data_IF_229139239173
#
_entry.id   IF_229139239173
#
_cell.length_a   1.000
_cell.length_b   1.000
_cell.length_c   1.000
_cell.angle_alpha   90.00
_cell.angle_beta   90.00
_cell.angle_gamma   90.00
#
_symmetry.space_group_name_H-M   'P 1'
#
loop_
_entity.id
_entity.type
_entity.pdbx_description
1 polymer ?
#
# COMPACT_ATOMS: atom_id res chain seq x y z
N UNK A 1 19.65 -18.66 23.08
CA UNK A 1 18.81 -18.24 21.57
C UNK A 1 20.02 -17.80 20.76
N UNK A 2 19.83 -18.69 19.62
CA UNK A 2 21.17 -18.93 18.87
C UNK A 2 20.40 -18.22 17.36
N UNK A 3 21.60 -17.43 16.82
CA UNK A 3 21.34 -16.78 15.27
C UNK A 3 20.18 -16.32 14.87
N UNK A 4 19.61 -15.05 14.54
CA UNK A 4 18.59 -14.52 13.79
C UNK A 4 19.90 -14.42 12.53
N UNK A 5 19.14 -14.95 11.52
CA UNK A 5 19.63 -14.31 10.31
C UNK A 5 18.93 -13.55 9.70
N UNK A 6 19.09 -12.60 8.97
CA UNK A 6 18.19 -11.63 8.56
C UNK A 6 19.02 -11.57 7.10
N UNK A 7 18.29 -11.20 6.02
CA UNK A 7 19.04 -10.60 5.23
C UNK A 7 17.33 -10.34 4.23
N UNK A 8 18.14 -9.05 3.47
CA UNK A 8 17.02 -8.14 3.11
C UNK A 8 17.77 -7.49 1.93
N UNK A 9 17.21 -7.94 0.81
CA UNK A 9 17.60 -7.35 -0.77
C UNK A 9 17.68 -5.88 -0.68
N UNK A 10 16.71 -5.04 -0.09
CA UNK A 10 16.95 -3.17 0.28
C UNK A 10 16.84 -2.92 1.45
N UNK A 11 17.48 -2.86 2.06
CA UNK A 11 17.67 -2.60 4.13
C UNK A 11 17.01 -1.21 3.92
N UNK A 12 17.38 -0.49 3.30
CA UNK A 12 16.83 0.89 2.94
C UNK A 12 15.31 1.52 3.16
N UNK A 13 14.72 0.46 2.35
CA UNK A 13 13.39 0.25 1.43
C UNK A 13 12.36 -0.56 2.83
N UNK A 14 12.86 -1.26 3.10
CA UNK A 14 12.57 -2.14 3.98
C UNK A 14 13.48 -2.90 5.01
N UNK A 15 13.22 -2.49 6.62
CA UNK A 15 14.35 -3.72 7.28
C UNK A 15 13.67 -4.20 8.38
N UNK A 16 13.71 -5.39 8.74
CA UNK A 16 12.86 -6.52 9.55
C UNK A 16 13.70 -6.97 10.56
N UNK A 17 13.71 -7.39 11.91
CA UNK A 17 13.71 -8.15 12.87
C UNK A 17 12.85 -9.02 13.67
N UNK A 18 13.13 -10.13 13.85
CA UNK A 18 12.47 -10.94 14.63
C UNK A 18 12.77 -11.02 16.18
N UNK A 19 12.25 -11.22 17.05
CA UNK A 19 13.07 -11.36 18.38
C UNK A 19 12.12 -12.21 19.01
N UNK A 20 12.64 -12.97 20.31
CA UNK A 20 11.57 -14.11 21.13
C UNK A 20 12.00 -13.55 22.23
N UNK A 21 11.04 -13.38 23.18
CA UNK A 21 11.44 -13.03 24.30
C UNK A 21 10.62 -13.92 25.15
N UNK A 22 11.37 -14.54 25.93
CA UNK A 22 11.04 -15.13 27.47
C UNK A 22 9.77 -14.43 28.16
N UNK A 23 8.38 -15.43 28.12
CA UNK A 23 7.44 -14.78 29.26
C UNK A 23 8.35 -15.36 30.67
N UNK A 24 7.85 -14.52 31.33
CA UNK A 24 8.44 -14.51 32.87
C UNK A 24 7.30 -15.67 33.33
N UNK A 25 7.52 -16.78 33.39
CA UNK A 25 6.71 -17.75 33.85
C UNK A 25 6.89 -18.44 35.85
N UNK A 26 5.96 -18.29 36.51
CA UNK A 26 6.17 -19.20 37.57
C UNK A 26 5.84 -20.47 37.91
N UNK A 27 5.43 -21.22 37.21
CA UNK A 27 5.26 -22.80 36.89
C UNK A 27 6.17 -23.82 35.77
N UNK A 28 7.61 -24.15 36.32
CA UNK A 28 8.67 -24.78 35.77
C UNK A 28 8.52 -25.88 35.04
N UNK A 29 7.70 -25.98 33.44
CA UNK A 29 7.28 -26.96 33.39
C UNK A 29 7.40 -26.87 31.61
N UNK A 30 6.93 -25.63 30.91
CA UNK A 30 7.07 -25.36 29.70
C UNK A 30 7.57 -23.94 29.69
N UNK A 31 8.93 -23.29 29.30
CA UNK A 31 9.02 -22.24 28.85
C UNK A 31 8.15 -21.20 27.57
N UNK A 32 7.53 -20.55 27.97
CA UNK A 32 6.57 -19.36 27.17
C UNK A 32 7.80 -18.37 26.55
N UNK A 33 7.14 -18.00 25.28
CA UNK A 33 8.18 -17.69 24.67
C UNK A 33 7.54 -16.15 23.42
N UNK A 34 7.16 -15.00 23.57
CA UNK A 34 6.75 -14.22 22.96
C UNK A 34 7.48 -13.94 21.30
N UNK A 35 6.81 -14.09 20.39
CA UNK A 35 7.29 -12.80 19.12
C UNK A 35 7.26 -11.82 18.65
N UNK A 36 8.47 -11.10 19.03
CA UNK A 36 8.08 -9.25 18.66
C UNK A 36 8.75 -9.35 17.48
N UNK A 37 7.98 -8.78 16.22
CA UNK A 37 8.20 -7.74 15.13
C UNK A 37 9.28 -6.42 15.13
N UNK A 38 10.31 -5.77 14.72
CA UNK A 38 10.41 -4.68 14.69
C UNK A 38 10.38 -4.64 12.67
N UNK A 39 10.00 -3.75 12.79
CA UNK A 39 10.00 -3.39 10.67
C UNK A 39 10.20 -1.75 10.88
N UNK A 40 11.06 -1.42 10.13
CA UNK A 40 11.03 0.18 9.63
C UNK A 40 11.34 0.13 8.23
N UNK A 41 10.12 1.18 7.48
CA UNK A 41 9.63 1.50 6.37
C UNK A 41 10.15 2.41 5.86
N UNK A 42 10.98 2.97 4.51
CA UNK A 42 11.19 3.82 4.21
C UNK A 42 11.52 3.59 2.60
N UNK A 43 12.06 4.43 1.56
CA UNK A 43 12.43 4.38 0.45
C UNK A 43 13.65 4.46 -0.20
N UNK A 44 13.85 3.58 -1.17
CA UNK A 44 14.84 3.04 -2.19
C UNK A 44 15.41 3.35 -3.45
N UNK A 45 16.15 4.43 -3.79
CA UNK A 45 16.95 4.53 -5.08
C UNK A 45 17.28 3.03 -5.98
N UNK A 46 16.31 2.80 -6.91
CA UNK A 46 17.09 1.85 -7.75
C UNK A 46 17.06 2.19 -9.15
N UNK A 47 18.93 1.88 -9.26
CA UNK A 47 18.96 2.27 -11.16
C UNK A 47 18.16 1.39 -11.90
N UNK A 48 18.22 2.12 -13.06
CA UNK A 48 16.95 1.12 -14.08
C UNK A 48 16.95 1.69 -14.99
N UNK A 49 17.15 1.52 -16.62
CA UNK A 49 17.12 1.72 -18.08
C UNK A 49 18.18 3.41 -17.77
N UNK A 50 19.32 3.07 -17.38
CA UNK A 50 20.17 4.28 -17.77
C UNK A 50 20.20 5.63 -16.94
N UNK A 51 18.72 5.57 -16.08
CA UNK A 51 18.57 6.49 -15.04
C UNK A 51 18.27 6.06 -13.57
N UNK A 52 17.29 6.55 -12.69
CA UNK A 52 16.95 5.78 -11.52
C UNK A 52 15.83 5.76 -11.06
N UNK A 53 14.90 5.00 -10.58
CA UNK A 53 13.61 5.23 -9.48
C UNK A 53 13.68 5.05 -8.24
N UNK A 54 12.42 5.95 -7.51
CA UNK A 54 12.51 6.09 -6.34
C UNK A 54 11.71 4.86 -5.88
N UNK A 55 10.97 3.91 -5.25
CA UNK A 55 9.79 3.76 -4.64
C UNK A 55 9.97 3.52 -2.98
N UNK A 56 9.13 2.93 -2.53
CA UNK A 56 8.23 2.92 -1.37
C UNK A 56 7.34 2.01 -0.99
N UNK A 57 6.87 1.27 -0.29
CA UNK A 57 5.87 0.92 -0.01
C UNK A 57 4.49 1.01 0.59
N UNK A 58 3.45 0.90 -0.37
CA UNK A 58 2.05 1.22 0.80
C UNK A 58 1.43 0.18 1.21
N UNK A 59 2.16 -1.29 1.06
CA UNK A 59 1.69 -2.58 1.71
C UNK A 59 2.54 -3.63 1.66
N UNK A 60 1.83 -4.34 2.29
CA UNK A 60 2.88 -5.82 2.10
C UNK A 60 2.17 -6.77 3.20
N UNK A 61 2.89 -8.15 2.80
CA UNK A 61 2.58 -9.18 3.62
C UNK A 61 3.52 -9.65 4.13
N UNK A 62 3.48 -9.86 5.42
CA UNK A 62 4.17 -10.37 6.45
C UNK A 62 3.91 -12.20 6.72
N UNK A 63 4.37 -13.44 5.95
CA UNK A 63 4.00 -14.12 6.62
C UNK A 63 5.14 -14.94 6.92
N UNK A 64 4.50 -16.11 8.64
CA UNK A 64 5.22 -17.21 8.65
C UNK A 64 5.13 -18.07 8.81
N UNK A 65 6.15 -19.02 8.51
CA UNK A 65 6.24 -20.41 8.17
C UNK A 65 6.67 -21.10 9.53
N UNK A 66 5.54 -21.75 10.42
CA UNK A 66 5.75 -22.40 11.89
C UNK A 66 6.12 -23.76 11.85
N UNK A 67 7.36 -24.22 11.85
CA UNK A 67 7.54 -25.67 12.56
C UNK A 67 7.72 -26.17 13.63
N UNK A 68 6.77 -27.17 14.05
CA UNK A 68 6.93 -27.25 15.59
C UNK A 68 6.04 -26.29 16.78
N UNK A 69 5.70 -25.22 16.16
CA UNK A 69 4.94 -24.36 17.10
C UNK A 69 3.76 -23.93 16.36
N UNK A 70 2.72 -23.12 17.33
CA UNK A 70 1.27 -22.61 16.16
C UNK A 70 0.99 -21.32 16.70
N UNK A 71 0.57 -20.38 16.46
CA UNK A 71 0.16 -18.93 16.70
C UNK A 71 -1.22 -18.96 16.12
N UNK A 72 -2.23 -19.51 17.24
CA UNK A 72 -3.90 -19.46 17.20
C UNK A 72 -4.26 -17.98 16.91
N UNK A 73 -5.11 -17.64 15.98
CA UNK A 73 -5.65 -16.51 15.42
C UNK A 73 -6.12 -16.23 16.50
N UNK A 74 -7.04 -16.21 17.67
CA UNK A 74 -6.82 -15.40 19.24
C UNK A 74 -6.05 -14.96 19.44
N UNK A 75 -4.95 -15.61 19.37
CA UNK A 75 -3.37 -15.19 20.27
C UNK A 75 -2.80 -13.75 19.40
N UNK A 76 -3.09 -14.00 18.18
CA UNK A 76 -2.43 -12.70 17.34
C UNK A 76 -2.93 -11.20 17.91
N UNK A 77 -1.66 -10.39 18.19
CA UNK A 77 -1.77 -9.38 18.85
C UNK A 77 -1.45 -8.53 17.68
N UNK A 78 -1.01 -8.33 16.72
CA UNK A 78 -0.89 -6.90 15.94
C UNK A 78 -1.93 -6.71 14.60
N UNK A 79 -3.14 -6.35 15.08
CA UNK A 79 -4.49 -6.67 14.29
C UNK A 79 -5.00 -4.88 14.89
N UNK A 80 -5.06 -3.86 14.13
CA UNK A 80 -6.01 -2.48 14.07
C UNK A 80 -5.30 -1.67 13.09
N UNK A 81 -5.22 -0.52 13.75
CA UNK A 81 -4.52 0.37 13.08
C UNK A 81 -3.37 1.14 14.26
N UNK A 82 -1.72 1.10 13.39
CA UNK A 82 -0.73 1.99 13.91
C UNK A 82 -0.29 3.13 13.46
N UNK A 83 0.55 3.73 14.13
CA UNK A 83 1.14 5.17 13.60
C UNK A 83 2.92 4.44 13.78
N UNK A 84 2.91 4.60 12.71
CA UNK A 84 4.35 4.30 12.77
C UNK A 84 5.64 5.66 13.08
N UNK A 85 6.42 5.20 14.39
CA UNK A 85 7.11 6.36 14.63
C UNK A 85 8.21 7.45 13.61
N UNK A 86 8.54 8.60 13.83
CA UNK A 86 9.50 8.64 12.91
C UNK A 86 10.93 8.26 13.25
N UNK A 87 11.60 8.06 12.35
CA UNK A 87 12.64 7.69 12.36
C UNK A 87 13.95 9.25 13.05
N UNK A 88 14.23 8.93 13.98
CA UNK A 88 15.09 10.07 14.72
C UNK A 88 16.34 9.77 14.10
N UNK A 89 17.00 10.99 13.03
CA UNK A 89 18.73 11.37 12.69
C UNK A 89 19.04 10.57 13.53
N UNK A 90 19.05 10.28 14.87
CA UNK A 90 19.95 9.60 16.24
C UNK A 90 20.11 8.03 15.03
N UNK A 91 18.96 7.64 14.83
CA UNK A 91 18.80 6.06 14.61
C UNK A 91 19.03 5.67 12.85
N UNK A 92 19.95 6.50 12.65
CA UNK A 92 20.48 5.94 11.51
C UNK A 92 21.92 5.73 12.17
N UNK A 93 22.38 5.77 13.35
CA UNK A 93 23.97 5.56 13.86
C UNK A 93 23.65 3.80 14.34
N UNK A 94 22.49 3.40 14.05
CA UNK A 94 22.75 1.71 14.34
C UNK A 94 22.70 1.11 12.46
N UNK A 95 22.19 1.64 11.70
CA UNK A 95 22.86 1.46 10.60
C UNK A 95 23.97 1.19 10.10
N UNK A 96 24.98 2.11 10.73
CA UNK A 96 26.23 2.44 9.21
C UNK A 96 27.52 2.56 10.70
N UNK A 97 28.27 1.63 10.75
CA UNK A 97 29.29 1.58 11.15
C UNK A 97 30.26 1.01 10.31
N UNK A 98 30.70 2.53 9.23
CA UNK A 98 31.77 3.00 8.86
C UNK A 98 32.04 4.26 8.52
N UNK A 99 32.79 4.74 9.27
CA UNK A 99 33.39 5.79 9.20
C UNK A 99 32.50 7.54 8.95
N UNK A 100 32.47 8.56 10.25
CA UNK A 100 33.30 9.77 9.73
C UNK A 100 32.22 10.66 9.27
N UNK A 101 31.71 11.89 9.20
CA UNK A 101 32.15 13.09 10.27
C UNK A 101 30.59 13.76 10.67
N UNK A 102 31.08 14.75 11.86
CA UNK A 102 29.52 15.36 12.39
C UNK A 102 29.53 16.82 11.52
N UNK A 103 28.29 17.44 11.57
CA UNK A 103 27.85 18.43 11.34
C UNK A 103 26.52 18.97 12.26
N UNK A 104 27.19 19.99 13.70
CA UNK A 104 25.69 21.29 13.59
C UNK A 104 24.18 20.94 13.79
N UNK A 105 23.50 20.86 15.08
CA UNK A 105 22.59 20.78 16.01
C UNK A 105 22.13 22.38 15.55
N UNK A 106 21.27 22.57 15.29
CA UNK A 106 20.27 23.73 15.38
C UNK A 106 18.68 24.27 14.33
N UNK A 107 17.92 22.90 13.77
CA UNK A 107 16.94 23.67 13.02
C UNK A 107 16.02 22.33 13.00
N UNK A 108 15.91 20.85 14.23
CA UNK A 108 15.33 20.26 13.99
C UNK A 108 13.71 20.28 14.83
N UNK A 109 13.42 21.07 15.46
CA UNK A 109 11.79 20.80 16.42
C UNK A 109 10.64 21.40 15.78
N UNK A 110 10.46 21.93 14.00
CA UNK A 110 9.27 22.25 13.36
C UNK A 110 8.65 21.91 12.44
N UNK A 111 9.23 20.35 11.72
CA UNK A 111 8.84 19.85 10.86
C UNK A 111 8.28 18.21 10.78
N UNK A 112 8.24 17.88 12.44
CA UNK A 112 7.98 16.10 12.57
C UNK A 112 6.92 15.80 12.88
N UNK A 113 5.54 16.59 12.82
CA UNK A 113 4.17 16.36 12.35
C UNK A 113 4.26 15.83 11.21
N UNK A 114 4.54 15.91 10.31
CA UNK A 114 4.38 16.02 8.57
C UNK A 114 4.73 14.84 7.78
N UNK A 115 5.67 13.45 8.71
CA UNK A 115 6.11 12.24 8.11
C UNK A 115 5.64 11.29 8.60
N UNK A 116 4.43 11.42 9.59
CA UNK A 116 3.90 10.33 10.27
C UNK A 116 3.12 9.69 9.53
N UNK A 117 2.60 8.41 9.10
CA UNK A 117 2.23 7.49 8.38
C UNK A 117 0.96 6.61 9.66
N UNK A 118 0.00 6.07 9.24
CA UNK A 118 -1.06 5.41 9.43
C UNK A 118 -1.06 4.00 8.92
N UNK A 119 -0.63 2.70 9.36
CA UNK A 119 -0.75 1.49 8.69
C UNK A 119 -2.09 1.43 9.20
N UNK A 120 -3.07 -0.05 8.81
CA UNK A 120 -3.82 -0.61 9.17
C UNK A 120 -2.85 -2.22 9.01
N UNK A 121 -3.64 -2.84 10.15
CA UNK A 121 -2.93 -4.28 10.25
C UNK A 121 -3.84 -4.87 9.92
N UNK A 122 -4.10 -6.36 9.21
CA UNK A 122 -5.35 -6.83 9.20
C UNK A 122 -4.48 -8.20 9.18
N UNK A 123 -5.28 -9.88 9.68
CA UNK A 123 -4.45 -10.57 9.78
C UNK A 123 -5.42 -11.72 8.64
N UNK A 124 -4.86 -12.65 8.52
CA UNK A 124 -5.20 -14.16 7.67
C UNK A 124 -4.06 -15.06 8.04
N UNK A 125 -4.85 -16.61 6.85
CA UNK A 125 -3.92 -17.44 7.21
C UNK A 125 -4.12 -18.69 8.76
N UNK A 126 -3.68 -19.33 8.71
CA UNK A 126 -3.98 -20.69 9.79
C UNK A 126 -2.74 -20.54 10.85
N UNK A 127 -3.24 -21.11 11.85
CA UNK A 127 -2.09 -21.28 13.02
C UNK A 127 -0.80 -21.85 13.16
N UNK A 128 -0.23 -22.58 11.55
CA UNK A 128 1.03 -22.98 11.39
C UNK A 128 1.63 -22.13 10.47
N UNK A 129 0.68 -21.26 9.49
CA UNK A 129 1.17 -20.24 8.23
C UNK A 129 0.48 -18.98 8.83
N UNK A 130 0.39 -17.95 9.85
CA UNK A 130 -0.42 -17.00 10.06
C UNK A 130 0.44 -15.92 9.31
N UNK A 131 0.08 -14.93 8.82
CA UNK A 131 0.28 -13.52 7.91
C UNK A 131 -0.50 -12.08 8.49
N UNK A 132 0.13 -11.51 8.35
CA UNK A 132 -0.34 -9.93 8.72
C UNK A 132 0.04 -9.44 7.12
N UNK A 133 -1.47 -8.40 6.66
CA UNK A 133 -1.53 -7.64 5.68
C UNK A 133 -1.24 -6.00 6.54
N UNK A 134 -0.11 -5.40 5.81
CA UNK A 134 -0.37 -4.50 6.10
C UNK A 134 -0.55 -3.38 5.14
N UNK A 135 -1.68 -2.39 5.08
CA UNK A 135 -2.04 -1.10 4.20
C UNK A 135 -1.67 0.10 5.20
N UNK A 136 -1.35 1.21 3.59
CA UNK A 136 -1.29 1.87 4.06
C UNK A 136 -2.77 2.84 4.82
N UNK A 137 -3.11 3.28 5.52
CA UNK A 137 -4.56 4.21 5.68
C UNK A 137 -4.29 5.77 5.16
N UNK A 138 -3.32 6.42 6.02
CA UNK A 138 -3.40 7.75 5.86
C UNK A 138 -1.64 8.67 6.11
N UNK A 139 -1.67 9.30 5.64
CA UNK A 139 -0.48 9.94 5.50
C UNK A 139 0.15 10.22 4.04
N UNK A 140 1.94 10.09 4.29
CA UNK A 140 2.39 9.54 2.82
C UNK A 140 2.14 9.06 1.70
N UNK A 141 2.26 8.92 0.60
CA UNK A 141 1.92 7.68 0.05
C UNK A 141 2.73 6.36 0.07
N UNK A 142 3.76 6.39 0.85
CA UNK A 142 4.53 4.85 0.99
C UNK A 142 4.31 5.35 3.11
N UNK A 143 4.15 3.84 3.04
CA UNK A 143 4.34 3.73 4.70
C UNK A 143 5.99 4.23 5.22
N UNK A 144 5.98 4.93 6.08
CA UNK A 144 7.39 5.58 6.46
C UNK A 144 7.42 5.57 8.09
N UNK A 145 8.64 4.79 8.52
CA UNK A 145 8.63 4.97 9.99
C UNK A 145 9.03 3.61 10.53
N UNK A 146 9.02 3.64 12.17
CA UNK A 146 9.53 2.47 12.75
C UNK A 146 7.99 2.05 13.51
N UNK A 147 7.83 0.83 13.06
CA UNK A 147 7.09 -0.28 14.11
C UNK A 147 8.25 -1.08 14.94
N UNK A 148 8.25 -1.00 16.04
CA UNK A 148 9.20 -1.35 17.16
C UNK A 148 8.64 -2.32 18.13
N UNK A 149 9.17 -3.50 18.04
CA UNK A 149 9.10 -4.93 18.81
C UNK A 149 7.03 -4.67 19.33
N UNK A 150 6.21 -4.99 18.20
CA UNK A 150 5.33 -5.01 18.05
C UNK A 150 4.90 -7.08 18.28
N UNK A 151 4.30 -7.35 19.43
CA UNK A 151 3.89 -8.71 19.48
C UNK A 151 3.13 -9.27 18.51
N UNK A 152 3.41 -10.67 17.63
CA UNK A 152 2.49 -10.99 16.73
C UNK A 152 1.96 -12.22 17.40
N UNK A 153 2.49 -12.77 18.51
CA UNK A 153 2.18 -13.62 19.30
C UNK A 153 2.66 -14.12 20.26
N UNK A 154 2.34 -15.52 21.15
CA UNK A 154 2.76 -16.00 22.22
C UNK A 154 2.71 -17.72 21.64
N UNK A 155 4.20 -18.68 22.31
CA UNK A 155 4.08 -19.92 21.47
C UNK A 155 4.82 -20.84 23.36
N UNK A 156 4.56 -22.00 23.31
CA UNK A 156 5.22 -23.07 23.84
C UNK A 156 7.00 -22.97 23.16
N UNK A 157 8.03 -23.07 24.48
CA UNK A 157 9.20 -23.28 23.60
C UNK A 157 9.34 -25.37 23.55
N UNK A 158 9.45 -25.23 22.37
CA UNK A 158 9.87 -26.47 21.93
C UNK A 158 11.19 -26.81 20.71
N UNK A 159 11.78 -27.50 20.60
CA UNK A 159 12.15 -27.18 18.75
C UNK A 159 11.50 -26.73 17.99
N UNK A 160 11.81 -25.76 17.40
CA UNK A 160 11.20 -25.12 16.15
C UNK A 160 11.91 -24.15 15.79
N UNK A 161 11.31 -23.72 14.24
CA UNK A 161 11.93 -22.59 13.59
C UNK A 161 10.53 -21.90 13.03
N UNK A 162 10.81 -20.69 12.83
CA UNK A 162 10.09 -19.53 12.22
C UNK A 162 10.56 -19.03 11.37
N UNK A 163 9.92 -19.36 10.19
CA UNK A 163 10.51 -18.44 9.08
C UNK A 163 9.96 -17.28 8.56
N UNK A 164 10.38 -16.17 8.34
CA UNK A 164 9.33 -14.90 8.28
C UNK A 164 9.98 -14.67 6.81
N UNK A 165 8.86 -14.12 6.13
CA UNK A 165 8.92 -13.52 4.73
C UNK A 165 8.01 -12.27 4.46
N UNK A 166 8.87 -11.07 4.07
CA UNK A 166 8.00 -9.97 3.99
C UNK A 166 7.66 -9.60 2.19
N UNK A 167 6.51 -9.89 2.06
CA UNK A 167 6.17 -10.40 0.29
C UNK A 167 5.43 -9.26 -0.10
N UNK A 168 5.63 -8.73 -1.35
CA UNK A 168 5.12 -7.42 -1.91
C UNK A 168 4.60 -7.70 -3.33
N UNK A 169 3.25 -7.38 -3.44
CA UNK A 169 2.81 -7.77 -4.48
C UNK A 169 2.86 -6.01 -5.26
N UNK A 170 2.08 -6.00 -6.86
CA UNK A 170 2.73 -4.76 -7.16
C UNK A 170 1.54 -3.71 -6.85
N UNK A 171 0.56 -4.13 -6.51
CA UNK A 171 -0.24 -3.14 -5.49
C UNK A 171 0.22 -2.16 -4.42
N UNK A 172 1.28 -3.12 -3.37
CA UNK A 172 1.96 -2.71 -2.45
C UNK A 172 3.25 -1.67 -2.53
N UNK A 173 3.88 -1.53 -4.02
CA UNK A 173 4.86 -0.72 -4.51
C UNK A 173 4.15 0.64 -5.18
N UNK A 174 4.97 1.71 -4.34
CA UNK A 174 4.31 2.79 -5.36
C UNK A 174 5.64 3.75 -5.70
N UNK A 175 5.77 4.57 -6.56
CA UNK A 175 7.21 5.21 -7.37
C UNK A 175 6.74 6.29 -6.83
N UNK A 176 7.76 6.87 -5.73
CA UNK A 176 7.70 8.39 -5.46
C UNK A 176 8.25 9.54 -6.61
N UNK A 177 9.59 8.73 -7.06
CA UNK A 177 9.92 9.76 -7.53
C UNK A 177 11.18 8.95 -9.15
N UNK A 178 10.85 9.91 -10.49
CA UNK A 178 11.98 8.90 -11.28
C UNK A 178 12.73 10.18 -11.83
N UNK A 179 14.02 9.76 -12.17
CA UNK A 179 15.33 10.44 -12.88
C UNK A 179 16.02 9.73 -13.79
N UNK A 180 15.73 10.67 -14.79
CA UNK A 180 16.65 10.26 -15.99
C UNK A 180 16.12 9.15 -17.35
N UNK A 181 14.34 8.93 -16.45
CA UNK A 181 13.67 7.74 -17.07
C UNK A 181 13.09 7.80 -18.52
N UNK A 182 12.69 9.28 -18.77
CA UNK A 182 11.96 9.71 -19.73
C UNK A 182 12.01 11.45 -19.54
N UNK A 183 11.35 11.91 -21.28
CA UNK A 183 11.46 13.05 -21.11
C UNK A 183 10.33 13.66 -20.17
N UNK A 184 10.82 15.20 -19.90
CA UNK A 184 9.84 16.36 -18.86
C UNK A 184 8.36 16.70 -19.54
N UNK A 185 8.29 16.31 -20.66
CA UNK A 185 7.28 16.83 -21.48
C UNK A 185 5.91 15.39 -21.78
N UNK A 186 6.10 14.42 -21.07
CA UNK A 186 5.02 13.17 -21.11
C UNK A 186 3.77 13.40 -20.61
N UNK A 187 3.12 13.08 -21.15
CA UNK A 187 1.54 13.26 -20.22
C UNK A 187 0.92 12.21 -19.22
N UNK A 188 0.00 12.84 -18.44
CA UNK A 188 -0.41 12.21 -17.33
C UNK A 188 -0.32 10.68 -17.53
N UNK A 189 -1.27 10.66 -18.62
CA UNK A 189 -1.47 8.93 -18.82
C UNK A 189 0.07 8.08 -19.45
N UNK A 190 0.85 8.69 -20.39
CA UNK A 190 2.20 8.34 -20.33
C UNK A 190 2.38 8.08 -19.12
N UNK A 191 2.77 8.91 -18.42
CA UNK A 191 3.30 8.85 -16.97
C UNK A 191 3.09 7.88 -15.93
N UNK A 192 1.76 7.62 -16.01
CA UNK A 192 1.06 6.41 -15.26
C UNK A 192 1.08 5.34 -15.59
N UNK A 193 1.20 4.93 -16.82
CA UNK A 193 1.03 3.53 -17.57
C UNK A 193 2.72 3.51 -17.28
N UNK A 194 3.94 4.33 -17.82
CA UNK A 194 5.25 4.08 -17.27
C UNK A 194 5.36 3.46 -15.73
N UNK A 195 5.00 4.37 -15.14
CA UNK A 195 5.54 3.96 -14.15
C UNK A 195 4.65 2.89 -13.34
N UNK A 196 3.48 2.45 -13.80
CA UNK A 196 3.21 1.19 -13.85
C UNK A 196 3.70 -0.24 -14.28
N UNK A 197 4.23 0.09 -15.60
CA UNK A 197 5.13 -0.98 -16.06
C UNK A 197 6.73 -1.10 -15.22
N UNK A 198 7.00 -0.37 -14.89
CA UNK A 198 8.35 0.06 -13.77
C UNK A 198 8.03 -0.60 -12.72
N UNK A 199 6.84 -0.66 -12.21
CA UNK A 199 6.22 -1.09 -10.37
C UNK A 199 6.39 -2.58 -10.88
N UNK A 200 5.58 -3.52 -12.26
CA UNK A 200 5.71 -4.44 -12.59
C UNK A 200 7.07 -5.48 -12.65
N UNK A 201 7.78 -4.48 -13.04
CA UNK A 201 9.47 -5.32 -13.08
C UNK A 201 9.71 -5.18 -12.06
N UNK A 202 10.20 -4.07 -11.32
CA UNK A 202 10.57 -3.69 -9.82
C UNK A 202 9.75 -5.55 -9.09
N UNK A 203 8.51 -5.36 -9.15
CA UNK A 203 8.11 -6.54 -8.28
C UNK A 203 8.47 -7.86 -8.96
N UNK A 204 7.94 -8.23 -10.21
CA UNK A 204 9.00 -9.64 -10.73
C UNK A 204 10.58 -10.11 -11.11
N UNK A 205 11.03 -8.70 -11.12
CA UNK A 205 12.30 -9.09 -10.58
C UNK A 205 13.24 -8.95 -9.95
N UNK A 206 13.32 -7.92 -9.30
CA UNK A 206 13.82 -7.20 -8.29
C UNK A 206 13.18 -7.44 -6.63
N UNK A 207 11.71 -7.82 -6.51
CA UNK A 207 10.92 -7.79 -5.10
C UNK A 207 10.25 -9.14 -4.68
N UNK A 208 10.55 -10.16 -6.16
CA UNK A 208 10.31 -11.50 -5.40
C UNK A 208 11.41 -12.31 -5.29
N UNK A 209 11.39 -13.37 -4.83
CA UNK A 209 10.01 -13.70 -3.78
C UNK A 209 9.82 -13.28 -2.61
N UNK A 210 10.74 -12.81 -2.24
CA UNK A 210 10.34 -11.84 -0.71
C UNK A 210 10.94 -11.00 -0.61
N UNK A 211 11.13 -9.39 0.41
CA UNK A 211 11.58 -8.59 -0.19
C UNK A 211 12.69 -8.43 1.29
N UNK A 212 12.50 -9.47 2.36
CA UNK A 212 13.18 -9.19 3.11
C UNK A 212 12.87 -10.68 3.58
N UNK A 213 13.86 -11.27 4.54
CA UNK A 213 13.49 -12.75 5.19
C UNK A 213 14.14 -12.77 7.01
N UNK A 214 13.51 -13.15 7.42
CA UNK A 214 14.32 -13.27 8.89
C UNK A 214 14.09 -14.77 9.53
N UNK A 215 14.74 -15.61 9.84
CA UNK A 215 14.99 -16.96 10.26
C UNK A 215 15.05 -16.60 11.95
N UNK A 216 14.67 -17.19 12.72
CA UNK A 216 14.60 -18.06 13.89
C UNK A 216 14.21 -19.50 14.49
N UNK A 217 15.79 -19.89 14.74
CA UNK A 217 15.84 -21.04 15.04
C UNK A 217 16.36 -21.40 16.56
N UNK A 218 15.49 -22.39 17.19
CA UNK A 218 16.14 -22.97 18.13
C UNK A 218 16.52 -24.72 18.43
N UNK A 219 17.32 -24.69 18.47
CA UNK A 219 17.30 -26.64 18.35
C UNK A 219 17.18 -27.41 17.38
N UNK A 220 17.18 -26.56 16.03
CA UNK A 220 17.13 -27.18 14.49
C UNK A 220 18.40 -26.22 14.00
N UNK A 221 19.04 -27.14 12.98
CA UNK A 221 20.08 -26.57 12.17
C UNK A 221 19.47 -25.41 11.27
N UNK A 222 20.32 -24.45 10.71
CA UNK A 222 19.98 -23.24 9.57
C UNK A 222 19.82 -23.79 8.41
N UNK A 223 18.70 -23.82 7.77
CA UNK A 223 18.52 -24.01 6.22
C UNK A 223 19.23 -22.80 5.25
N UNK A 224 20.17 -23.03 4.49
CA UNK A 224 20.33 -22.50 3.41
C UNK A 224 19.39 -22.21 2.49
N UNK A 225 18.81 -20.10 1.91
CA UNK A 225 17.94 -20.30 1.17
C UNK A 225 18.53 -20.56 -0.23
N UNK A 226 17.56 -21.18 -1.78
CA UNK A 226 17.49 -20.97 -2.65
C UNK A 226 17.87 -19.62 -3.66
N UNK A 227 19.61 -19.38 -3.82
CA UNK A 227 19.52 -18.02 -4.58
C UNK A 227 18.72 -17.58 -6.02
N UNK A 228 17.89 -16.36 -6.43
CA UNK A 228 17.58 -16.59 -7.15
C UNK A 228 18.14 -15.73 -8.09
N UNK A 229 18.41 -16.60 -9.71
CA UNK A 229 19.00 -16.03 -10.76
C UNK A 229 18.48 -15.08 -11.26
N UNK A 230 19.19 -13.81 -11.51
CA UNK A 230 18.91 -12.16 -11.83
C UNK A 230 18.72 -12.52 -13.86
N UNK A 231 17.46 -12.64 -14.40
CA UNK A 231 17.53 -12.29 -15.71
C UNK A 231 17.59 -11.35 -16.26
N UNK A 232 18.47 -11.54 -17.37
CA UNK A 232 19.46 -10.21 -17.82
C UNK A 232 18.32 -9.67 -19.18
N UNK A 233 17.73 -11.04 -19.87
CA UNK A 233 17.11 -9.87 -20.82
C UNK A 233 15.17 -9.32 -20.49
N UNK A 234 14.95 -9.53 -19.32
CA UNK A 234 13.82 -8.37 -18.71
C UNK A 234 14.33 -6.71 -18.79
N UNK A 235 15.32 -6.92 -18.76
CA UNK A 235 15.48 -4.78 -18.66
C UNK A 235 15.41 -4.65 -20.11
N UNK A 236 15.96 -4.82 -21.03
CA UNK A 236 16.20 -4.55 -22.95
C UNK A 236 14.66 -4.84 -23.24
N UNK A 237 13.77 -5.56 -23.10
CA UNK A 237 12.18 -5.55 -23.14
C UNK A 237 11.62 -4.54 -22.41
N UNK A 238 12.04 -3.99 -21.07
CA UNK A 238 11.17 -3.12 -20.37
C UNK A 238 11.60 -1.75 -21.07
N UNK A 239 13.09 -1.54 -21.44
CA UNK A 239 13.41 -0.17 -22.62
C UNK A 239 12.91 -0.31 -24.07
N UNK A 240 12.40 -1.29 -24.20
CA UNK A 240 11.68 -1.22 -25.91
C UNK A 240 9.95 -1.01 -25.66
N UNK A 241 9.53 -1.18 -24.48
CA UNK A 241 7.85 -1.05 -23.98
C UNK A 241 8.78 0.70 -23.80
N UNK A 242 9.04 1.10 -22.86
CA UNK A 242 9.12 2.36 -22.34
C UNK A 242 9.58 3.57 -23.74
N UNK A 243 10.54 3.17 -24.45
CA UNK A 243 10.82 3.56 -25.57
C UNK A 243 9.23 3.71 -26.35
N UNK A 244 8.28 2.87 -26.90
CA UNK A 244 7.38 2.42 -27.17
C UNK A 244 6.03 3.36 -27.02
N UNK A 245 5.94 3.54 -25.38
CA UNK A 245 4.95 4.42 -24.99
C UNK A 245 5.38 5.94 -25.45
N UNK A 246 6.64 6.47 -25.33
CA UNK A 246 7.12 7.78 -24.88
C UNK A 246 6.66 8.10 -26.80
N UNK A 247 7.08 7.17 -27.57
CA UNK A 247 7.25 7.51 -29.14
C UNK A 247 5.52 7.41 -29.66
N UNK A 248 4.75 6.64 -28.47
CA UNK A 248 3.23 6.54 -29.02
C UNK A 248 2.39 8.15 -29.20
N UNK A 249 1.56 8.28 -30.67
CA UNK A 249 1.44 8.93 -31.39
C UNK A 249 -0.25 9.40 -30.68
N UNK A 250 -0.59 8.82 -29.33
CA UNK A 250 -1.89 8.62 -28.62
C UNK A 250 -1.65 9.56 -27.19
N UNK A 251 -2.51 9.78 -26.77
CA UNK A 251 -2.82 9.80 -25.14
C UNK A 251 -3.50 8.97 -24.57
N UNK A 252 -4.58 8.19 -25.64
CA UNK A 252 -5.83 7.23 -24.45
C UNK A 252 -4.87 6.69 -23.67
N UNK A 253 -5.17 6.33 -22.50
CA UNK A 253 -4.59 5.66 -21.47
C UNK A 253 -4.56 4.09 -21.78
N UNK A 254 -6.31 3.75 -22.55
CA UNK A 254 -6.25 1.58 -22.69
C UNK A 254 -5.07 2.09 -24.31
N UNK A 255 -5.33 2.81 -25.09
CA UNK A 255 -4.44 2.34 -26.02
C UNK A 255 -2.65 2.43 -25.31
N UNK A 256 -2.52 3.05 -24.25
CA UNK A 256 -0.95 3.16 -23.80
C UNK A 256 -0.72 2.23 -23.08
N UNK A 257 -1.87 1.45 -22.06
CA UNK A 257 -2.04 0.46 -21.18
C UNK A 257 -1.61 -0.65 -22.24
N UNK A 258 -2.11 -0.86 -23.78
CA UNK A 258 -1.88 -2.47 -24.65
C UNK A 258 -0.80 -2.18 -24.92
N UNK A 259 -0.06 -0.71 -25.20
CA UNK A 259 1.50 -0.89 -25.72
C UNK A 259 2.28 -1.67 -24.22
N UNK A 260 1.75 -1.12 -23.58
CA UNK A 260 2.84 -1.77 -21.89
C UNK A 260 1.92 -3.23 -21.68
N UNK A 261 1.56 -3.84 -22.36
CA UNK A 261 0.92 -5.02 -21.94
C UNK A 261 0.56 -4.88 -20.64
N UNK A 262 -0.60 -3.76 -20.32
CA UNK A 262 -0.94 -4.07 -19.19
C UNK A 262 -2.83 -4.40 -19.56
N UNK A 263 -3.49 -4.69 -18.48
CA UNK A 263 -5.22 -4.33 -18.04
C UNK A 263 -5.01 -3.70 -17.83
N UNK A 264 -5.40 -2.49 -18.34
CA UNK A 264 -6.71 -1.34 -17.34
C UNK A 264 -7.70 -1.44 -16.24
N UNK A 265 -7.87 -2.72 -15.69
CA UNK A 265 -9.06 -3.39 -14.79
C UNK A 265 -8.22 -4.11 -14.04
N UNK A 266 -7.09 -4.42 -13.89
CA UNK A 266 -6.25 -5.24 -12.92
C UNK A 266 -4.97 -5.13 -12.59
N UNK A 267 -3.94 -4.36 -13.36
CA UNK A 267 -3.05 -4.06 -13.34
C UNK A 267 -2.69 -2.51 -12.75
N UNK A 268 -3.83 -1.97 -12.64
CA UNK A 268 -3.64 -0.54 -11.93
C UNK A 268 -4.21 -0.46 -10.67
N UNK A 269 -3.82 -1.71 -9.97
CA UNK A 269 -3.90 -1.57 -7.97
C UNK A 269 -3.30 -1.18 -7.66
N UNK A 270 -3.44 -0.20 -6.66
CA UNK A 270 -2.54 0.48 -5.81
C UNK A 270 -1.87 1.73 -6.58
N UNK A 271 -1.54 1.75 -7.88
CA UNK A 271 -1.19 2.78 -9.19
C UNK A 271 -1.68 4.21 -9.20
N UNK A 272 -0.65 4.75 -9.37
CA UNK A 272 -0.59 6.48 -9.18
C UNK A 272 -1.21 6.70 -10.31
N UNK A 273 -2.83 6.99 -10.95
CA UNK A 273 -3.66 7.46 -12.36
C UNK A 273 -3.63 9.19 -12.13
N UNK A 274 -2.70 9.63 -11.45
CA UNK A 274 -3.59 11.18 -10.76
C UNK A 274 -3.56 12.28 -11.82
N UNK A 275 -4.27 12.96 -12.27
CA UNK A 275 -4.60 13.91 -13.12
C UNK A 275 -4.16 13.07 -15.11
N UNK A 276 -4.86 11.93 -14.76
CA UNK A 276 -4.99 11.39 -15.89
C UNK A 276 -6.51 11.94 -16.52
N UNK A 277 -6.02 11.22 -17.85
CA UNK A 277 -7.42 11.66 -18.57
C UNK A 277 -8.09 10.03 -19.42
N UNK A 278 -9.03 9.81 -18.24
CA UNK A 278 -10.13 8.78 -18.26
C UNK A 278 -11.28 8.60 -18.27
N UNK A 279 -11.91 10.04 -19.35
CA UNK A 279 -13.24 10.31 -19.38
C UNK A 279 -14.27 8.78 -20.40
N UNK A 280 -15.19 8.30 -20.35
CA UNK A 280 -15.87 7.41 -20.99
C UNK A 280 -14.83 6.42 -20.91
N UNK A 281 -13.47 5.60 -19.75
CA UNK A 281 -13.29 4.45 -19.52
C UNK A 281 -14.21 3.85 -19.25
N UNK A 282 -13.88 2.27 -19.43
CA UNK A 282 -14.79 1.16 -19.29
C UNK A 282 -13.86 0.77 -18.29
N UNK A 283 -14.27 0.65 -16.73
CA UNK A 283 -13.44 0.31 -15.98
C UNK A 283 -14.39 -0.45 -15.04
N UNK A 284 -15.60 -1.55 -15.78
CA UNK A 284 -16.39 -2.23 -15.24
C UNK A 284 -16.28 -3.45 -14.83
N UNK A 285 -16.01 -4.09 -12.93
CA UNK A 285 -15.63 -5.20 -12.86
C UNK A 285 -14.08 -5.24 -12.32
N UNK A 286 -13.89 -3.83 -12.52
CA UNK A 286 -12.54 -3.89 -12.58
C UNK A 286 -12.11 -4.12 -11.15
N UNK A 287 -10.38 -4.35 -10.48
CA UNK A 287 -10.45 -4.59 -9.17
C UNK A 287 -8.92 -3.51 -9.44
N UNK A 288 -9.28 -2.41 -8.59
CA UNK A 288 -8.42 -1.49 -8.40
C UNK A 288 -8.52 -0.63 -6.91
N UNK A 289 -8.28 -1.80 -5.99
CA UNK A 289 -8.09 -1.42 -4.39
C UNK A 289 -7.30 -0.08 -4.62
N UNK A 290 -7.35 0.65 -3.30
CA UNK A 290 -6.52 1.45 -3.04
C UNK A 290 -5.44 2.54 -4.94
N UNK A 291 -6.25 2.51 -5.33
CA UNK A 291 -5.70 3.23 -6.85
C UNK A 291 -5.64 4.63 -6.65
N UNK A 292 -4.61 5.48 -7.33
CA UNK A 292 -4.85 7.00 -6.95
C UNK A 292 -5.07 7.48 -8.09
N UNK A 293 -6.50 8.27 -8.63
CA UNK A 293 -7.65 8.81 -9.13
C UNK A 293 -7.26 10.42 -9.24
N UNK A 294 -6.21 11.25 -7.77
CA UNK A 294 -6.44 12.61 -7.83
C UNK A 294 -6.48 13.17 -8.65
N UNK A 295 -7.53 14.22 -8.93
CA UNK A 295 -7.88 14.92 -9.75
C UNK A 295 -7.94 14.91 -11.15
N UNK A 296 -8.04 13.34 -11.55
CA UNK A 296 -8.29 12.57 -13.06
C UNK A 296 -9.46 13.34 -13.33
N UNK A 297 -9.91 12.84 -14.73
CA UNK A 297 -10.92 13.23 -15.47
C UNK A 297 -11.42 11.90 -16.03
N UNK A 298 -12.40 11.89 -14.77
CA UNK A 298 -13.26 10.67 -14.67
C UNK A 298 -14.70 10.34 -15.57
N UNK A 299 -15.07 11.80 -16.12
CA UNK A 299 -16.51 12.07 -16.94
C UNK A 299 -16.93 10.91 -17.16
N UNK A 300 -17.92 10.36 -17.45
CA UNK A 300 -19.05 9.25 -17.59
C UNK A 300 -18.08 8.21 -17.73
N UNK A 301 -16.99 7.91 -16.90
CA UNK A 301 -16.35 6.47 -17.07
C UNK A 301 -17.11 5.38 -16.13
N UNK A 302 -16.83 4.37 -16.58
CA UNK A 302 -18.37 2.98 -16.22
C UNK A 302 -16.88 2.78 -14.95
N UNK A 303 -17.39 2.74 -13.85
CA UNK A 303 -16.92 1.62 -12.75
C UNK A 303 -17.77 0.76 -11.90
N UNK A 304 -18.67 0.46 -12.43
CA UNK A 304 -20.26 -0.58 -12.12
C UNK A 304 -19.11 -1.77 -11.86
N UNK A 305 -19.99 -2.28 -10.34
CA UNK A 305 -19.37 -3.09 -9.70
C UNK A 305 -17.71 -3.72 -9.68
N UNK A 306 -16.93 -2.69 -9.66
CA UNK A 306 -15.58 -2.43 -9.64
C UNK A 306 -15.07 -2.10 -8.08
N UNK A 307 -14.24 -3.02 -7.60
CA UNK A 307 -13.37 -3.22 -6.17
C UNK A 307 -12.47 -1.46 -6.44
N UNK A 308 -13.07 -0.34 -5.97
CA UNK A 308 -12.44 0.34 -5.43
C UNK A 308 -12.09 0.71 -3.86
N UNK A 309 -12.26 0.01 -3.34
CA UNK A 309 -11.17 -0.07 -1.62
C UNK A 309 -10.47 0.71 -1.59
N UNK A 310 -10.58 1.85 -0.31
CA UNK A 310 -9.32 2.75 -0.11
C UNK A 310 -8.84 3.23 -1.60
N UNK A 311 -9.68 3.49 -2.86
CA UNK A 311 -9.15 4.54 -4.00
C UNK A 311 -9.22 5.96 -3.32
N UNK A 312 -8.49 6.54 -4.44
CA UNK A 312 -8.10 8.07 -3.65
C UNK A 312 -8.22 8.85 -5.02
N UNK A 313 -9.74 9.50 -4.91
CA UNK A 313 -10.65 10.28 -5.73
C UNK A 313 -10.38 12.07 -5.48
N UNK A 314 -9.27 12.32 -4.32
CA UNK A 314 -9.15 13.92 -3.75
C UNK A 314 -9.09 14.71 -5.24
N UNK A 315 -10.27 15.57 -5.80
CA UNK A 315 -10.22 16.74 -6.70
C UNK A 315 -10.50 16.23 -8.09
N UNK A 316 -10.77 14.78 -8.53
CA UNK A 316 -11.46 14.15 -9.23
C UNK A 316 -12.63 15.06 -10.07
N UNK A 317 -12.94 15.00 -11.17
CA UNK A 317 -14.17 15.00 -11.77
C UNK A 317 -14.80 13.45 -12.34
N UNK A 318 -15.59 12.91 -11.42
CA UNK A 318 -16.58 11.77 -11.84
C UNK A 318 -17.70 12.35 -12.24
N UNK A 319 -18.17 13.18 -12.78
CA UNK A 319 -19.10 13.75 -13.17
C UNK A 319 -19.61 12.90 -14.58
N UNK A 320 -21.22 12.51 -14.40
CA UNK A 320 -22.19 11.21 -15.05
C UNK A 320 -21.42 9.42 -14.89
N UNK A 321 -20.13 9.69 -14.14
CA UNK A 321 -20.16 8.13 -13.97
C UNK A 321 -20.59 7.60 -13.37
N UNK A 322 -20.72 6.29 -13.80
CA UNK A 322 -21.12 4.87 -13.51
C UNK A 322 -20.78 4.08 -12.49
N UNK A 323 -21.17 4.57 -11.08
CA UNK A 323 -20.90 3.24 -9.96
C UNK A 323 -21.48 2.21 -9.04
N UNK A 324 -22.40 2.00 -9.92
CA UNK A 324 -23.48 0.92 -9.64
C UNK A 324 -23.06 -0.34 -8.99
N UNK A 325 -23.15 -0.32 -7.74
CA UNK A 325 -22.35 -1.73 -6.71
C UNK A 325 -20.99 -1.42 -6.56
N UNK A 326 -20.64 -0.50 -7.13
CA UNK A 326 -19.28 -0.11 -7.09
C UNK A 326 -18.65 -0.48 -5.22
N UNK A 327 -17.62 -1.20 -5.31
CA UNK A 327 -17.26 -1.13 -3.70
C UNK A 327 -16.36 0.34 -3.50
N UNK A 328 -16.20 1.42 -2.73
CA UNK A 328 -15.81 2.48 -2.86
C UNK A 328 -15.55 2.48 -0.99
N UNK A 329 -15.85 1.31 -0.34
CA UNK A 329 -15.26 1.34 1.03
C UNK A 329 -13.98 1.89 1.63
N UNK A 330 -14.16 2.98 2.60
CA UNK A 330 -13.45 3.62 3.12
C UNK A 330 -12.46 4.76 1.69
N UNK A 331 -13.18 4.68 0.55
CA UNK A 331 -12.32 5.78 -0.48
C UNK A 331 -12.23 7.03 -0.45
N UNK A 332 -11.28 7.61 -0.43
CA UNK A 332 -11.32 9.57 -0.42
C UNK A 332 -11.47 9.66 -1.71
N UNK A 333 -12.79 10.66 -1.76
CA UNK A 333 -13.70 11.54 -2.51
C UNK A 333 -13.34 12.66 -2.03
N UNK A 334 -12.30 13.02 -0.97
CA UNK A 334 -12.28 14.46 -0.28
C UNK A 334 -12.54 15.83 -2.04
N UNK A 335 -13.37 16.66 -2.26
CA UNK A 335 -13.36 17.56 -3.01
C UNK A 335 -14.11 17.10 -4.55
N UNK A 336 -13.78 15.76 -4.63
CA UNK A 336 -14.76 15.25 -5.92
C UNK A 336 -15.65 16.19 -6.40
N UNK A 337 -16.27 16.15 -7.69
CA UNK A 337 -17.38 15.94 -8.41
C UNK A 337 -17.71 14.75 -8.85
N UNK A 338 -19.41 14.11 -8.07
CA UNK A 338 -20.04 13.12 -8.10
C UNK A 338 -21.21 13.68 -9.18
N UNK A 339 -21.39 14.71 -9.80
CA UNK A 339 -22.52 15.66 -9.94
C UNK A 339 -22.59 14.71 -10.99
N UNK A 340 -24.40 14.25 -11.38
CA UNK A 340 -24.62 13.35 -11.95
C UNK A 340 -24.45 11.66 -12.35
N UNK A 341 -23.52 11.73 -10.66
CA UNK A 341 -23.17 10.43 -10.66
C UNK A 341 -24.28 9.25 -10.17
N UNK A 342 -23.74 7.75 -10.69
CA UNK A 342 -24.76 6.72 -10.57
C UNK A 342 -23.95 5.86 -9.70
N UNK A 343 -24.62 6.09 -7.83
CA UNK A 343 -24.06 5.55 -6.96
C UNK A 343 -24.79 4.35 -6.85
N UNK A 344 -26.29 3.65 -7.15
CA UNK A 344 -26.78 3.05 -7.12
C UNK A 344 -26.36 1.67 -6.50
N UNK A 345 -27.23 1.27 -5.69
CA UNK A 345 -26.43 -0.55 -4.45
C UNK A 345 -24.93 0.28 -3.95
N UNK A 346 -23.79 1.29 -4.72
CA UNK A 346 -22.97 1.29 -4.01
C UNK A 346 -22.23 1.00 -2.47
N UNK A 347 -21.18 0.70 -2.18
CA UNK A 347 -20.45 0.40 -1.10
C UNK A 347 -19.32 1.91 -0.48
N UNK A 348 -20.22 2.64 0.25
CA UNK A 348 -19.84 4.29 0.78
C UNK A 348 -18.97 4.07 2.37
N UNK A 349 -18.93 2.81 2.61
CA UNK A 349 -18.93 2.71 4.09
C UNK A 349 -17.35 3.01 4.72
N UNK A 350 -17.58 3.99 5.13
CA UNK A 350 -16.13 4.82 6.09
C UNK A 350 -15.67 5.43 4.83
N UNK A 351 -16.22 5.76 3.82
CA UNK A 351 -15.43 6.94 2.64
C UNK A 351 -15.86 8.27 3.39
N UNK A 352 -14.82 9.44 2.15
CA UNK A 352 -14.64 10.28 2.79
C UNK A 352 -15.39 11.28 1.06
N UNK A 353 -16.90 12.17 2.04
CA UNK A 353 -17.31 12.75 0.97
C UNK A 353 -17.19 14.22 1.52
N UNK A 354 -16.38 14.51 2.56
CA UNK A 354 -16.30 15.91 2.44
C UNK A 354 -16.34 16.71 1.49
N UNK A 355 -16.59 17.68 1.20
CA UNK A 355 -16.28 19.19 0.07
C UNK A 355 -17.31 18.41 -1.56
N UNK A 356 -17.56 17.30 -1.42
CA UNK A 356 -17.78 16.58 -3.05
C UNK A 356 -19.10 17.50 -3.30
N UNK A 357 -19.15 17.42 -4.63
CA UNK A 357 -20.26 18.32 -5.49
C UNK A 357 -20.85 17.13 -5.40
N UNK A 358 -22.58 16.83 -5.00
CA UNK A 358 -23.42 15.78 -5.21
C UNK A 358 -24.77 16.26 -6.04
N UNK A 359 -24.59 17.21 -6.76
CA UNK A 359 -25.97 17.56 -7.58
C UNK A 359 -26.29 16.15 -8.42
N UNK A 360 -27.74 16.25 -8.09
CA UNK A 360 -28.01 15.38 -9.10
C UNK A 360 -27.72 13.70 -8.99
N UNK A 361 -26.78 13.48 -7.91
CA UNK A 361 -26.00 11.99 -7.80
C UNK A 361 -26.74 11.11 -7.00
N UNK A 362 -27.60 9.95 -7.74
CA UNK A 362 -28.27 8.74 -7.27
C UNK A 362 -27.68 7.85 -5.98
N UNK A 363 -27.96 8.25 -5.29
CA UNK A 363 -27.43 6.86 -3.98
C UNK A 363 -28.28 5.99 -3.58
N UNK A 364 -29.74 6.11 -4.23
CA UNK A 364 -30.50 4.77 -3.74
C UNK A 364 -30.00 2.93 -3.77
N UNK A 365 -29.91 3.05 -2.55
CA UNK A 365 -29.40 1.33 -2.13
C UNK A 365 -28.09 1.60 -1.61
N UNK A 366 -27.43 2.49 -1.60
CA UNK A 366 -25.97 2.49 -1.24
C UNK A 366 -25.83 2.29 0.16
N UNK A 367 -24.79 1.83 0.58
CA UNK A 367 -24.17 1.73 2.04
C UNK A 367 -23.53 2.94 2.20
N UNK A 368 -23.46 3.23 3.36
CA UNK A 368 -23.05 5.06 3.52
C UNK A 368 -22.61 4.52 5.51
N UNK A 369 -22.80 3.60 6.13
CA UNK A 369 -22.60 3.37 7.35
C UNK A 369 -20.80 4.33 7.65
N UNK A 370 -20.59 4.73 8.60
CA UNK A 370 -19.48 5.79 8.99
C UNK A 370 -19.12 6.45 7.54
N UNK A 371 -19.65 6.95 6.95
CA UNK A 371 -19.38 7.36 5.68
C UNK A 371 -19.34 9.34 6.32
N UNK A 372 -18.52 9.88 5.67
CA UNK A 372 -18.31 11.71 6.10
C UNK A 372 -18.58 12.48 5.15
N UNK A 373 -19.50 13.20 5.42
CA UNK A 373 -20.17 14.53 4.46
C UNK A 373 -20.11 15.73 5.19
N UNK A 374 -19.91 16.76 4.60
CA UNK A 374 -19.83 18.16 5.14
C UNK A 374 -19.62 19.23 3.63
N UNK A 375 -19.71 20.18 3.53
CA UNK A 375 -19.69 21.43 2.59
C UNK A 375 -20.48 20.83 1.33
N UNK A 376 -21.36 20.02 1.26
CA UNK A 376 -21.65 18.80 -0.20
C UNK A 376 -22.61 20.33 -1.19
N UNK A 377 -22.20 20.22 -2.58
CA UNK A 377 -23.26 21.21 -2.99
C UNK A 377 -24.79 20.06 -3.46
N UNK A 378 -25.40 20.41 -3.89
CA UNK A 378 -26.53 20.07 -4.28
C UNK A 378 -26.94 18.60 -3.62
N UNK A 379 -26.82 19.06 -2.63
CA UNK A 379 -27.53 17.41 -1.64
C UNK A 379 -28.71 18.06 -0.69
N UNK A 380 -29.94 17.39 -0.96
CA UNK A 380 -31.21 17.83 -0.47
C UNK A 380 -31.15 17.66 0.95
N UNK A 381 -31.46 18.48 1.49
CA UNK A 381 -32.25 18.16 3.24
C UNK A 381 -32.90 16.64 3.47
N UNK A 382 -33.98 16.05 2.37
CA UNK A 382 -34.53 14.89 2.99
C UNK A 382 -33.96 13.90 3.01
N UNK A 383 -32.56 14.11 1.41
CA UNK A 383 -31.61 13.29 1.04
C UNK A 383 -30.90 12.87 2.05
N UNK A 384 -29.90 13.72 3.14
CA UNK A 384 -29.37 14.18 4.58
C UNK A 384 -29.81 13.49 5.34
N UNK A 385 -30.92 13.50 5.63
CA UNK A 385 -31.38 13.04 6.59
C UNK A 385 -31.92 11.42 6.60
N UNK A 386 -32.05 10.91 5.29
CA UNK A 386 -31.90 9.91 5.16
C UNK A 386 -30.91 8.93 5.26
N UNK A 387 -29.61 9.55 4.70
CA UNK A 387 -28.10 9.09 4.58
C UNK A 387 -27.99 8.90 6.16
N UNK A 388 -28.39 10.47 7.01
CA UNK A 388 -28.11 9.63 8.57
C UNK A 388 -28.96 8.84 8.95
N UNK A 389 -29.93 8.42 8.56
CA UNK A 389 -30.71 7.55 9.27
C UNK A 389 -29.76 6.08 8.55
N UNK A 390 -29.27 5.86 7.89
CA UNK A 390 -28.09 4.94 7.15
C UNK A 390 -26.73 4.90 7.78
N UNK A 391 -26.74 5.65 8.78
CA UNK A 391 -25.14 5.88 9.94
C UNK A 391 -24.06 6.74 8.80
N UNK A 392 -24.69 7.63 8.23
CA UNK A 392 -23.83 8.52 7.24
C UNK A 392 -23.52 9.52 9.05
N UNK A 393 -22.28 9.99 8.85
CA UNK A 393 -21.39 11.15 9.69
C UNK A 393 -21.50 12.53 9.10
N UNK A 394 -22.10 13.94 9.22
CA UNK A 394 -22.29 14.43 9.13
C UNK A 394 -21.27 15.60 9.61
N UNK A 395 -19.93 15.91 9.30
CA UNK A 395 -19.37 16.95 9.97
C UNK A 395 -19.51 18.16 10.32
N UNK A 396 -19.72 19.30 11.08
CA UNK A 396 -20.16 20.20 11.39
C UNK A 396 -18.75 20.94 11.33
N UNK A 397 -19.07 22.62 10.73
CA UNK A 397 -18.30 23.26 9.48
C UNK A 397 -17.82 23.88 11.09
#
# INVERSE_FOLDING_TARGET
MRSLESHNKYPDCLWMQLEAIPVPSVAAQTQQLDIHLSLNFNEHWEPLLGGRVRFGLQGGTLKLNLENCEIPVASRQLVGDFQLSPIDSSTEVLLTESQREVPDSEKAQKNQESDCTFCHVSTIGDDTTPAWIFSLKRGKPVLKGLLKSAKLGEFAAKPLRIAATFEVGKEDIYLTDAEGLWPHDITPNQHSVLARILTVYLQANKLQPALSWALLSYNLPAVEQPEVEIVPEAEAQLQEIVDRIIAAETDDFVELATIANLNPALDFAGGSLRGTSLNAVDFSSANLPAANFRGANLNDADFSDANLQNAKFGGADLSGAFLGNADLSGADLYRASLALANLSGADLSSANLLEVNLTNANFSGAKVESARFGNNSGLAEDVKLNLQQRGAIFDEV
#
